data_IF_057767063694
#
_entry.id   IF_057767063694
#
_cell.length_a   1.000
_cell.length_b   1.000
_cell.length_c   1.000
_cell.angle_alpha   90.00
_cell.angle_beta   90.00
_cell.angle_gamma   90.00
#
_symmetry.space_group_name_H-M   'P 1'
#
loop_
_entity.id
_entity.type
_entity.pdbx_description
1 polymer ?
#
# COMPACT_ATOMS: atom_id res chain seq x y z
N UNK A 1 20.34 -17.44 18.65
CA UNK A 1 19.23 -17.43 17.81
C UNK A 1 19.35 -17.73 16.60
N UNK A 2 17.97 -18.65 16.36
CA UNK A 2 18.33 -19.39 14.85
C UNK A 2 17.65 -18.19 13.48
N UNK A 3 17.96 -18.60 12.13
CA UNK A 3 17.76 -18.06 11.42
C UNK A 3 16.07 -17.75 11.43
N UNK A 4 15.87 -18.98 11.94
CA UNK A 4 13.74 -18.38 12.24
C UNK A 4 13.31 -17.54 12.55
N UNK A 5 13.82 -17.69 14.15
CA UNK A 5 14.01 -16.76 15.23
C UNK A 5 14.12 -15.36 14.67
N UNK A 6 15.57 -15.05 13.93
CA UNK A 6 15.70 -13.69 13.92
C UNK A 6 14.60 -13.25 12.17
N UNK A 7 14.02 -14.23 11.57
CA UNK A 7 12.57 -13.51 11.03
C UNK A 7 11.31 -13.45 11.58
N UNK A 8 11.06 -14.14 12.22
CA UNK A 8 10.50 -14.28 13.56
C UNK A 8 10.36 -13.05 13.67
N UNK A 9 11.67 -12.35 14.48
CA UNK A 9 11.93 -11.38 15.27
C UNK A 9 11.61 -9.92 14.50
N UNK A 10 11.93 -10.30 12.60
CA UNK A 10 12.07 -9.13 12.27
C UNK A 10 10.36 -8.85 11.96
N UNK A 11 9.78 -9.73 11.41
CA UNK A 11 7.98 -9.53 11.58
C UNK A 11 7.24 -8.93 12.89
N UNK A 12 8.12 -9.65 14.30
CA UNK A 12 7.42 -8.78 15.20
C UNK A 12 7.32 -6.93 14.97
N UNK A 13 8.93 -7.18 14.68
CA UNK A 13 9.15 -5.44 14.71
C UNK A 13 9.24 -4.49 13.82
N UNK A 14 8.81 -5.07 12.59
CA UNK A 14 8.03 -4.24 11.31
C UNK A 14 7.11 -4.77 10.88
N UNK A 15 6.31 -5.39 10.59
CA UNK A 15 4.69 -5.86 10.69
C UNK A 15 4.76 -6.53 9.39
N UNK A 16 5.01 -5.91 8.13
CA UNK A 16 5.18 -6.02 6.66
C UNK A 16 6.46 -6.57 6.18
N UNK A 17 6.42 -7.80 5.55
CA UNK A 17 7.87 -7.76 5.24
C UNK A 17 7.93 -8.52 3.12
N UNK A 18 8.78 -8.20 2.69
CA UNK A 18 8.92 -8.66 1.48
C UNK A 18 9.82 -9.44 1.25
N UNK A 19 9.94 -10.83 0.98
CA UNK A 19 10.83 -11.43 0.34
C UNK A 19 12.32 -10.61 0.02
N UNK A 20 12.21 -9.77 -0.66
CA UNK A 20 12.67 -9.17 -1.07
C UNK A 20 13.67 -7.74 -0.32
N UNK A 21 13.62 -7.92 0.84
CA UNK A 21 14.08 -7.44 1.99
C UNK A 21 15.11 -7.66 2.22
N UNK A 22 15.87 -7.44 2.91
CA UNK A 22 17.59 -7.81 3.25
C UNK A 22 17.42 -8.74 4.19
N UNK A 23 16.31 -8.28 5.21
CA UNK A 23 16.27 -9.71 6.68
C UNK A 23 15.70 -10.51 6.07
N UNK A 24 15.28 -10.63 4.76
CA UNK A 24 14.75 -12.33 4.45
C UNK A 24 15.51 -13.28 2.93
N UNK A 25 16.92 -12.16 2.99
CA UNK A 25 17.69 -12.89 1.98
C UNK A 25 18.28 -14.48 2.96
N UNK A 26 18.61 -14.98 2.10
CA UNK A 26 18.91 -16.51 2.23
C UNK A 26 18.63 -17.23 3.71
N UNK A 27 16.74 -16.72 3.72
CA UNK A 27 16.03 -17.54 4.78
C UNK A 27 14.89 -18.37 3.71
N UNK A 28 15.24 -19.71 4.19
CA UNK A 28 14.56 -20.70 3.65
C UNK A 28 13.15 -20.37 3.66
N UNK A 29 12.85 -20.64 2.33
CA UNK A 29 11.21 -20.29 2.37
C UNK A 29 10.33 -21.17 3.01
N UNK A 30 10.87 -22.60 3.48
CA UNK A 30 9.48 -23.27 4.61
C UNK A 30 9.67 -22.49 5.77
N UNK A 31 10.41 -21.51 6.08
CA UNK A 31 10.39 -20.89 7.45
C UNK A 31 9.14 -19.69 7.14
N UNK A 32 8.50 -19.28 6.08
CA UNK A 32 7.78 -18.22 6.03
C UNK A 32 6.71 -19.13 5.83
N UNK A 33 6.61 -20.54 5.31
CA UNK A 33 4.99 -21.17 5.34
C UNK A 33 4.89 -22.21 6.37
N UNK A 34 5.99 -22.26 7.31
CA UNK A 34 5.68 -22.31 9.02
C UNK A 34 5.25 -21.25 9.57
N UNK A 35 5.90 -19.93 9.56
CA UNK A 35 4.95 -18.92 10.09
C UNK A 35 3.54 -18.40 9.85
N UNK A 36 3.21 -18.70 8.57
CA UNK A 36 2.11 -18.98 8.09
C UNK A 36 1.18 -19.82 8.70
N UNK A 37 1.77 -21.28 8.67
CA UNK A 37 1.30 -22.27 9.93
C UNK A 37 0.43 -21.89 10.90
N UNK A 38 1.61 -21.40 11.95
CA UNK A 38 1.66 -21.25 12.78
C UNK A 38 0.72 -19.74 13.41
N UNK A 39 0.18 -18.90 12.42
CA UNK A 39 -0.24 -17.96 12.76
C UNK A 39 -0.07 -16.51 12.79
N UNK A 40 1.55 -16.60 12.51
CA UNK A 40 2.24 -14.84 12.66
C UNK A 40 2.26 -14.24 11.92
N UNK A 41 2.26 -14.71 10.65
CA UNK A 41 1.79 -13.75 9.30
C UNK A 41 1.08 -14.43 8.68
N UNK A 42 0.38 -13.66 7.73
CA UNK A 42 -0.33 -14.27 6.65
C UNK A 42 -0.17 -13.90 5.49
N UNK A 43 0.21 -14.26 3.98
CA UNK A 43 0.21 -13.96 3.00
C UNK A 43 -0.29 -13.01 2.30
N UNK A 44 -0.01 -11.79 1.80
CA UNK A 44 -1.07 -10.88 1.86
C UNK A 44 -0.95 -10.19 0.24
N UNK A 45 0.42 -11.19 -0.54
CA UNK A 45 0.37 -10.60 -1.71
C UNK A 45 1.76 -11.82 -2.57
N UNK A 46 2.15 -11.62 -4.05
CA UNK A 46 3.64 -12.31 -4.19
C UNK A 46 4.45 -11.81 -3.33
N UNK A 47 4.87 -13.08 -2.25
CA UNK A 47 6.11 -12.51 -1.52
C UNK A 47 6.25 -11.68 -0.65
N UNK A 48 5.03 -11.08 -0.12
CA UNK A 48 4.64 -9.79 1.19
C UNK A 48 4.26 -10.62 2.07
N UNK A 49 4.63 -10.48 3.24
CA UNK A 49 3.60 -11.43 4.02
C UNK A 49 3.15 -10.29 5.19
N UNK A 50 2.31 -10.28 6.52
CA UNK A 50 2.06 -9.18 7.21
C UNK A 50 1.83 -10.03 8.62
N UNK A 51 2.24 -9.47 9.73
CA UNK A 51 2.17 -9.96 10.95
C UNK A 51 1.28 -10.01 11.65
N UNK A 52 0.38 -10.85 12.20
CA UNK A 52 -0.99 -11.07 12.52
C UNK A 52 -0.75 -10.15 14.14
N UNK A 53 0.19 -9.98 14.67
CA UNK A 53 0.62 -9.42 15.87
C UNK A 53 1.11 -7.77 15.99
N UNK A 54 1.48 -7.82 14.98
CA UNK A 54 1.99 -6.32 14.90
C UNK A 54 1.17 -5.11 15.46
N UNK A 55 1.14 -4.43 16.22
CA UNK A 55 0.65 -2.94 16.74
C UNK A 55 0.33 -2.07 15.58
N UNK A 56 -0.22 -2.34 14.28
CA UNK A 56 -0.72 -1.00 13.38
C UNK A 56 -0.77 0.12 13.51
N UNK A 57 -0.52 1.23 12.78
CA UNK A 57 -1.30 2.49 12.75
C UNK A 57 -2.67 2.58 11.78
N UNK A 58 -3.10 3.67 11.60
CA UNK A 58 -4.17 3.75 10.71
C UNK A 58 -3.82 3.52 9.12
N UNK A 59 -2.40 3.68 9.07
CA UNK A 59 -1.98 3.89 7.51
C UNK A 59 -1.27 2.25 7.15
N UNK A 60 -1.96 1.47 8.03
CA UNK A 60 -1.48 -0.45 7.46
C UNK A 60 -1.60 -0.70 6.49
N UNK A 61 -3.05 -0.17 5.95
CA UNK A 61 -3.58 -1.02 4.39
C UNK A 61 -2.45 0.19 3.08
N UNK A 62 -1.88 1.03 3.08
CA UNK A 62 -1.46 1.80 2.69
C UNK A 62 -0.15 1.06 1.93
N UNK A 63 0.39 0.56 3.50
CA UNK A 63 1.83 0.28 3.66
C UNK A 63 1.48 -0.96 2.70
N UNK A 64 0.93 -2.21 3.10
CA UNK A 64 0.74 -3.30 2.83
C UNK A 64 0.49 -2.97 1.26
N UNK A 65 -0.41 -2.48 0.77
CA UNK A 65 -0.64 -1.89 -0.79
C UNK A 65 0.58 -2.00 -1.24
N UNK A 66 1.18 -0.61 -0.90
CA UNK A 66 2.70 -0.41 -1.38
C UNK A 66 3.74 -1.55 -1.39
N UNK A 67 3.68 -2.36 -0.56
CA UNK A 67 5.02 -2.98 -0.48
C UNK A 67 4.85 -4.75 -1.71
N UNK A 68 3.39 -4.76 -1.69
CA UNK A 68 2.58 -5.86 -3.08
C UNK A 68 3.22 -4.99 -4.20
N UNK A 69 2.75 -3.56 -4.65
CA UNK A 69 2.79 -2.88 -5.46
C UNK A 69 4.14 -1.89 -5.42
N UNK A 70 5.27 -2.21 -5.08
CA UNK A 70 6.19 -1.04 -4.74
C UNK A 70 6.06 0.06 -5.89
N UNK A 71 6.28 -0.05 -6.84
CA UNK A 71 5.69 1.40 -8.18
C UNK A 71 4.38 2.28 -8.21
N UNK A 72 3.35 1.65 -7.40
CA UNK A 72 2.22 1.84 -7.07
C UNK A 72 2.35 3.32 -6.40
N UNK A 73 0.87 4.39 -6.68
CA UNK A 73 1.10 5.95 -5.99
C UNK A 73 -0.80 5.69 -5.68
N UNK A 74 -0.78 5.97 -4.14
CA UNK A 74 -2.43 6.41 -4.14
C UNK A 74 -2.90 7.21 -4.29
N UNK A 75 -3.91 7.19 -5.59
CA UNK A 75 -4.75 8.38 -5.77
C UNK A 75 -5.76 8.65 -5.93
N UNK A 76 -6.70 9.76 -6.12
CA UNK A 76 -8.08 9.49 -5.90
C UNK A 76 -8.42 9.66 -4.51
N UNK A 77 -9.57 8.72 -3.89
CA UNK A 77 -10.23 8.67 -3.54
C UNK A 77 -8.70 8.51 -1.74
N UNK A 78 -8.09 7.55 -1.85
CA UNK A 78 -7.02 7.18 -0.96
C UNK A 78 -6.11 8.42 -1.09
N UNK A 79 -5.68 9.55 -2.10
CA UNK A 79 -5.02 10.66 -2.00
C UNK A 79 -5.64 11.61 -0.92
N UNK A 80 -7.33 11.41 -1.49
CA UNK A 80 -7.86 12.29 -0.42
C UNK A 80 -7.76 12.42 1.19
N UNK A 81 -8.14 11.00 1.38
CA UNK A 81 -8.29 10.16 2.90
C UNK A 81 -6.67 10.35 2.98
N UNK A 82 -5.83 10.13 2.75
CA UNK A 82 -4.48 10.50 3.11
C UNK A 82 -4.05 11.51 3.79
N UNK A 83 -4.40 12.86 2.76
CA UNK A 83 -4.05 14.46 3.02
C UNK A 83 -5.56 15.11 3.97
N UNK A 84 -5.73 13.79 4.83
CA UNK A 84 -7.31 14.36 5.29
C UNK A 84 -8.01 15.58 4.77
N UNK A 85 -8.42 14.95 4.02
CA UNK A 85 -9.09 15.93 2.48
C UNK A 85 -11.11 15.82 2.68
N UNK A 86 -11.31 14.63 3.14
CA UNK A 86 -12.28 13.75 3.15
C UNK A 86 -12.55 12.89 4.72
N UNK A 87 -14.25 13.07 5.29
CA UNK A 87 -14.15 12.37 6.37
C UNK A 87 -14.61 11.03 6.03
N UNK A 88 -15.06 10.35 4.24
CA UNK A 88 -15.38 9.19 4.27
C UNK A 88 -14.39 8.10 4.20
N UNK A 89 -14.62 6.97 4.58
CA UNK A 89 -13.55 5.84 4.69
C UNK A 89 -13.90 4.92 3.15
N UNK A 90 -13.30 5.09 2.27
CA UNK A 90 -13.55 4.04 1.22
C UNK A 90 -12.87 3.13 1.32
N UNK A 91 -14.35 1.87 0.72
CA UNK A 91 -13.99 0.17 1.39
C UNK A 91 -12.58 -0.43 0.42
N UNK A 92 -12.45 0.28 -0.51
CA UNK A 92 -11.01 -0.22 -1.02
C UNK A 92 -10.31 0.86 -1.22
N UNK A 93 -8.96 0.94 -1.33
CA UNK A 93 -8.17 1.89 -1.48
C UNK A 93 -7.82 2.05 -3.22
N UNK A 94 -7.26 3.48 -3.33
CA UNK A 94 -7.26 3.44 -5.27
C UNK A 94 -5.80 3.96 -4.67
N UNK A 95 -5.02 2.91 -6.33
CA UNK A 95 -3.39 3.18 -6.43
C UNK A 95 -3.71 2.98 -8.33
N UNK A 96 -3.29 4.23 -8.85
CA UNK A 96 -2.58 4.13 -9.47
C UNK A 96 -1.07 3.63 -10.11
N UNK A 97 -1.18 3.11 -11.53
CA UNK A 97 -0.14 2.35 -12.06
C UNK A 97 0.18 2.95 -13.48
N UNK A 98 1.44 2.90 -13.79
CA UNK A 98 1.42 3.29 -15.15
C UNK A 98 0.96 2.33 -15.93
N UNK A 99 0.79 2.69 -17.31
CA UNK A 99 0.50 1.49 -17.72
C UNK A 99 1.48 0.69 -18.50
N UNK A 100 1.26 -0.94 -18.43
CA UNK A 100 2.43 -1.53 -19.10
C UNK A 100 2.50 -2.21 -17.68
N UNK A 101 2.06 -1.67 -16.47
CA UNK A 101 2.98 -2.22 -15.36
C UNK A 101 2.16 -3.67 -14.95
N UNK A 102 3.01 -4.57 -14.71
CA UNK A 102 2.59 -5.64 -13.89
C UNK A 102 2.19 -6.00 -12.73
N UNK A 103 0.82 -5.91 -12.29
CA UNK A 103 0.47 -5.99 -11.12
C UNK A 103 0.20 -7.45 -10.28
N UNK A 104 0.77 -7.79 -9.78
CA UNK A 104 1.21 -8.94 -8.89
C UNK A 104 -0.71 -9.36 -8.36
N UNK A 105 -0.38 -10.32 -8.54
CA UNK A 105 -1.68 -11.21 -7.66
C UNK A 105 -1.82 -11.20 -6.28
N UNK A 106 -2.51 -10.20 -6.06
CA UNK A 106 -3.04 -10.34 -4.32
C UNK A 106 -4.85 -10.32 -4.07
N UNK A 107 -4.90 -10.42 -3.04
CA UNK A 107 -6.14 -10.60 -2.46
C UNK A 107 -6.64 -8.91 -1.20
N UNK A 108 -5.55 -8.23 -1.76
CA UNK A 108 -6.35 -6.79 -0.91
C UNK A 108 -6.96 -6.38 -1.71
N UNK A 109 -8.60 -5.68 -0.81
CA UNK A 109 -9.02 -4.54 -1.18
C UNK A 109 -8.76 -3.27 -1.97
N UNK A 110 -7.79 -3.05 -2.96
CA UNK A 110 -7.61 -2.05 -3.54
C UNK A 110 -7.68 -2.33 -5.07
N UNK A 111 -8.22 -0.79 -5.64
CA UNK A 111 -8.71 -1.10 -7.39
C UNK A 111 -8.05 -0.18 -7.96
N UNK A 112 -6.89 -0.18 -8.78
CA UNK A 112 -6.08 -0.22 -9.78
C UNK A 112 -6.43 0.83 -11.11
N UNK A 113 -5.93 1.75 -11.17
CA UNK A 113 -6.14 2.80 -11.83
C UNK A 113 -4.44 2.75 -13.43
N UNK A 114 -4.91 3.04 -14.43
CA UNK A 114 -3.45 2.49 -15.47
C UNK A 114 -3.85 3.94 -16.25
N UNK A 115 -2.76 4.72 -15.39
CA UNK A 115 -1.83 6.19 -15.91
C UNK A 115 -1.60 5.93 -17.27
N UNK A 116 -1.36 7.42 -18.10
CA UNK A 116 -0.37 7.41 -18.98
C UNK A 116 1.03 7.60 -18.22
N UNK A 117 2.13 7.84 -18.56
CA UNK A 117 3.39 7.57 -18.46
C UNK A 117 3.60 9.22 -17.65
N UNK A 118 3.37 10.18 -18.32
CA UNK A 118 2.88 11.53 -17.88
C UNK A 118 2.46 11.59 -17.06
N UNK A 119 1.17 11.62 -16.94
CA UNK A 119 0.32 11.74 -15.88
C UNK A 119 0.08 10.88 -14.62
N UNK A 120 0.82 9.62 -14.68
CA UNK A 120 1.38 8.60 -14.09
C UNK A 120 2.93 9.69 -12.93
N UNK A 121 3.55 10.09 -13.29
CA UNK A 121 4.83 10.49 -13.44
C UNK A 121 4.79 12.16 -12.02
N UNK A 122 3.75 12.78 -12.72
CA UNK A 122 3.94 14.04 -12.17
C UNK A 122 2.66 13.97 -10.67
N UNK A 123 3.51 14.95 -9.99
CA UNK A 123 2.88 15.43 -8.39
C UNK A 123 3.43 13.95 -7.31
N UNK A 124 4.14 12.73 -7.49
CA UNK A 124 4.12 11.67 -6.69
C UNK A 124 4.78 12.55 -5.21
N UNK A 125 4.33 12.04 -4.07
CA UNK A 125 5.34 12.48 -2.84
C UNK A 125 5.71 11.03 -1.83
N UNK A 126 6.57 11.32 -1.34
CA UNK A 126 6.83 9.83 -0.80
C UNK A 126 6.62 10.89 0.59
N UNK A 127 5.87 9.67 1.50
CA UNK A 127 5.39 10.40 3.07
C UNK A 127 6.19 8.68 4.01
N UNK A 128 6.84 8.58 5.12
CA UNK A 128 6.90 8.20 6.40
C UNK A 128 6.32 7.88 7.09
N UNK A 129 5.23 6.94 7.27
CA UNK A 129 4.72 6.59 7.95
C UNK A 129 5.14 5.36 8.82
N UNK A 130 4.31 5.23 10.45
CA UNK A 130 4.74 4.72 11.29
C UNK A 130 5.43 3.03 10.74
N UNK A 131 4.60 2.11 10.28
CA UNK A 131 4.50 1.08 9.36
C UNK A 131 5.39 0.82 8.12
N UNK A 132 5.98 2.11 7.31
CA UNK A 132 6.68 2.06 6.18
C UNK A 132 6.56 3.26 5.83
N UNK A 133 7.40 2.90 4.60
CA UNK A 133 7.24 4.74 3.36
C UNK A 133 6.04 4.19 2.34
N UNK A 134 5.19 5.31 2.34
CA UNK A 134 4.20 5.26 1.16
C UNK A 134 4.26 6.00 0.17
N UNK A 135 4.02 6.05 -1.12
CA UNK A 135 4.06 6.89 -2.29
C UNK A 135 2.44 7.45 -2.47
N UNK A 136 2.24 8.64 -3.00
CA UNK A 136 1.02 9.61 -2.40
C UNK A 136 1.27 10.74 -3.30
N UNK A 137 -0.02 10.55 -4.65
CA UNK A 137 -0.03 12.14 -5.14
C UNK A 137 -0.40 13.46 -4.37
N UNK A 138 0.59 14.58 -4.68
CA UNK A 138 0.00 15.58 -4.22
C UNK A 138 -1.13 15.92 -3.80
N UNK A 139 -1.33 17.15 -2.71
CA UNK A 139 -2.86 17.73 -3.15
C UNK A 139 -3.07 18.21 -4.50
N UNK A 140 -2.72 18.97 -4.88
CA UNK A 140 -2.96 19.39 -6.47
C UNK A 140 -2.78 18.81 -7.08
N UNK A 141 -2.17 17.75 -7.49
CA UNK A 141 -2.50 16.40 -8.55
C UNK A 141 -3.58 15.51 -7.88
N UNK A 142 -3.72 15.52 -6.49
CA UNK A 142 -5.13 14.51 -6.58
C UNK A 142 -6.63 14.93 -6.63
N UNK A 143 -6.28 16.65 -6.23
CA UNK A 143 -7.98 17.43 -7.18
C UNK A 143 -8.01 17.42 -8.58
N UNK A 144 -7.25 17.60 -9.32
CA UNK A 144 -7.56 17.90 -10.42
C UNK A 144 -7.67 16.21 -11.03
N UNK A 145 -7.00 15.00 -10.41
CA UNK A 145 -7.40 13.96 -10.83
C UNK A 145 -8.99 13.25 -10.37
N UNK A 146 -9.31 13.75 -9.05
CA UNK A 146 -10.58 13.64 -8.45
C UNK A 146 -11.76 14.65 -8.85
N UNK A 147 -11.38 15.53 -10.48
CA UNK A 147 -12.29 16.37 -11.01
C UNK A 147 -12.05 15.56 -12.20
N UNK A 148 -11.52 14.68 -12.81
CA UNK A 148 -11.13 14.11 -13.75
C UNK A 148 -12.08 13.42 -13.83
N UNK A 149 -12.00 12.17 -12.68
CA UNK A 149 -12.02 11.21 -12.05
C UNK A 149 -13.70 11.68 -11.36
N UNK A 150 -14.01 12.31 -11.15
CA UNK A 150 -15.55 12.82 -11.02
C UNK A 150 -16.40 11.44 -10.61
N UNK A 151 -17.23 10.87 -11.63
CA UNK A 151 -17.58 9.87 -12.03
C UNK A 151 -17.55 8.77 -10.81
N UNK A 152 -16.25 8.16 -10.76
CA UNK A 152 -15.94 7.44 -9.52
C UNK A 152 -16.01 8.19 -8.15
N UNK A 153 -15.03 9.04 -8.00
CA UNK A 153 -14.79 9.64 -6.85
C UNK A 153 -16.43 10.40 -6.30
N UNK A 154 -17.26 10.61 -6.98
CA UNK A 154 -18.61 11.61 -6.52
C UNK A 154 -17.82 12.86 -6.68
N UNK A 155 -18.79 13.81 -7.22
CA UNK A 155 -18.89 15.55 -7.49
C UNK A 155 -18.49 15.98 -6.17
N UNK A 156 -19.84 15.85 -5.40
CA UNK A 156 -19.77 15.85 -4.08
C UNK A 156 -18.71 16.08 -3.08
N UNK A 157 -17.85 14.89 -3.01
CA UNK A 157 -16.71 14.53 -2.59
C UNK A 157 -15.66 15.65 -3.09
N UNK A 158 -15.40 15.43 -4.27
CA UNK A 158 -14.35 16.78 -4.84
C UNK A 158 -14.62 18.07 -4.26
N UNK A 159 -16.03 18.68 -4.26
CA UNK A 159 -16.10 19.87 -3.79
C UNK A 159 -16.24 20.21 -2.57
N UNK A 160 -16.64 19.03 -1.86
CA UNK A 160 -16.08 19.42 -0.38
C UNK A 160 -14.57 19.19 -0.21
N UNK A 161 -13.42 18.60 -0.73
CA UNK A 161 -12.42 18.53 -0.81
C UNK A 161 -11.86 20.15 -0.99
N UNK A 162 -12.13 20.71 -1.93
CA UNK A 162 -11.77 21.68 -2.11
C UNK A 162 -11.95 23.20 -1.50
N UNK A 163 -12.92 22.77 -1.06
CA UNK A 163 -13.55 23.74 0.31
C UNK A 163 -12.25 24.06 1.65
#
# INVERSE_FOLDING_TARGET
MTKYDSIKQAFLERGVLSLHDECCRGVPRVYFSRLVREGVISRIGSGVYSCATYSFSEHIGYVEAQRVVPDGVFCLFSALKFHNLTLENPHRLHMAVSRGTYVPRNELPVDFYRYSESAFEYGIEEHQTKDGRVRVYSVGKTLADCFKFRNVVGLDVFIAAVR
#
